data_IF_103156574023
#
_entry.id   IF_103156574023
#
_cell.length_a   1.000
_cell.length_b   1.000
_cell.length_c   1.000
_cell.angle_alpha   90.00
_cell.angle_beta   90.00
_cell.angle_gamma   90.00
#
_symmetry.space_group_name_H-M   'P 1'
#
loop_
_entity.id
_entity.type
_entity.pdbx_description
1 polymer ?
#
# COMPACT_ATOMS: atom_id res chain seq x y z
N UNK A 1 35.55 -25.69 10.91
CA UNK A 1 35.43 -27.10 11.52
C UNK A 1 34.37 -27.26 12.76
N UNK A 2 33.55 -27.55 12.49
CA UNK A 2 32.62 -28.43 13.84
C UNK A 2 31.74 -29.57 13.90
N UNK A 3 32.98 -30.25 14.06
CA UNK A 3 32.07 -31.83 14.18
C UNK A 3 31.01 -31.63 15.39
N UNK A 4 29.73 -31.55 14.97
CA UNK A 4 28.74 -31.86 16.06
C UNK A 4 28.54 -33.51 15.58
N UNK A 5 28.89 -34.38 17.10
CA UNK A 5 28.80 -35.59 17.14
C UNK A 5 27.26 -35.61 17.07
N UNK A 6 26.52 -36.47 16.71
CA UNK A 6 25.31 -37.08 16.64
C UNK A 6 25.20 -37.88 17.58
N UNK A 7 25.00 -37.95 18.96
CA UNK A 7 25.35 -39.15 19.86
C UNK A 7 23.67 -39.34 19.40
N UNK A 8 23.61 -40.76 19.34
CA UNK A 8 22.31 -41.52 19.23
C UNK A 8 21.61 -40.92 20.41
N UNK A 9 20.01 -41.00 19.81
CA UNK A 9 19.01 -40.41 20.39
C UNK A 9 18.61 -41.16 21.28
N UNK A 10 18.61 -39.95 22.55
CA UNK A 10 17.70 -40.88 23.65
C UNK A 10 16.54 -41.61 23.57
N UNK A 11 15.56 -40.90 22.26
CA UNK A 11 14.50 -41.36 22.20
C UNK A 11 14.09 -43.40 21.96
N UNK A 12 15.32 -44.04 21.30
CA UNK A 12 15.70 -44.83 21.27
C UNK A 12 15.84 -46.12 21.92
N UNK A 13 16.53 -45.89 23.31
CA UNK A 13 17.11 -46.54 24.75
C UNK A 13 15.26 -46.90 25.79
N UNK A 14 14.02 -45.85 25.17
CA UNK A 14 13.50 -45.79 25.93
C UNK A 14 12.55 -46.91 25.95
N UNK A 15 12.43 -46.60 24.33
CA UNK A 15 11.11 -47.48 23.20
C UNK A 15 11.77 -49.57 23.74
N UNK A 16 13.29 -49.39 23.07
CA UNK A 16 13.75 -50.70 23.52
C UNK A 16 13.45 -51.34 24.99
N UNK A 17 13.62 -50.31 26.08
CA UNK A 17 12.53 -50.97 27.18
C UNK A 17 11.36 -51.38 27.86
N UNK A 18 10.92 -50.66 26.78
CA UNK A 18 9.51 -50.97 26.73
C UNK A 18 9.16 -52.05 26.25
N UNK A 19 9.57 -52.27 25.20
CA UNK A 19 9.66 -53.57 24.24
C UNK A 19 9.78 -54.64 24.53
N UNK A 20 10.69 -54.50 25.51
CA UNK A 20 11.68 -56.04 26.28
C UNK A 20 10.86 -56.49 27.52
N UNK A 21 10.06 -55.54 27.98
CA UNK A 21 9.26 -55.88 29.33
C UNK A 21 7.55 -56.15 28.54
N UNK A 22 7.38 -55.83 27.94
CA UNK A 22 5.91 -56.00 27.04
C UNK A 22 6.25 -57.50 26.25
N UNK A 23 7.46 -58.26 25.84
CA UNK A 23 7.80 -59.26 25.39
C UNK A 23 7.51 -60.08 26.49
N UNK A 24 8.11 -59.91 27.76
CA UNK A 24 8.32 -61.29 28.73
C UNK A 24 7.05 -61.24 29.48
N UNK A 25 6.21 -59.93 29.51
CA UNK A 25 4.61 -60.24 29.60
C UNK A 25 3.66 -61.34 28.71
N UNK A 26 4.25 -61.58 28.08
CA UNK A 26 3.31 -62.55 26.88
C UNK A 26 4.00 -63.93 26.53
N UNK A 27 4.95 -64.12 27.58
CA UNK A 27 5.54 -66.13 27.61
C UNK A 27 4.55 -66.66 28.15
N UNK A 28 3.79 -67.09 28.03
CA UNK A 28 2.92 -68.57 28.76
C UNK A 28 2.67 -69.57 28.17
N UNK A 29 2.76 -71.04 28.76
CA UNK A 29 2.82 -71.97 28.16
C UNK A 29 1.66 -72.55 27.23
N UNK A 30 0.34 -71.92 27.22
CA UNK A 30 -0.12 -72.44 26.74
C UNK A 30 -1.83 -71.84 26.22
N UNK A 31 -1.56 -71.39 24.85
CA UNK A 31 -2.17 -71.22 23.90
C UNK A 31 -2.69 -69.56 23.59
N UNK A 32 -1.68 -68.82 24.35
CA UNK A 32 -1.84 -67.10 23.98
C UNK A 32 -0.80 -66.96 22.70
N UNK A 33 -0.04 -67.51 22.05
CA UNK A 33 1.15 -67.16 21.54
C UNK A 33 0.86 -66.55 20.02
N UNK A 34 -0.54 -66.82 19.02
CA UNK A 34 -1.04 -65.80 18.74
C UNK A 34 -1.23 -64.56 18.22
N UNK A 35 -2.08 -64.14 19.45
CA UNK A 35 -2.18 -62.95 19.69
C UNK A 35 -1.18 -62.49 20.11
N UNK A 36 -0.06 -62.56 21.43
CA UNK A 36 1.44 -61.70 21.36
C UNK A 36 2.06 -61.77 19.86
N UNK A 37 1.66 -62.81 18.88
CA UNK A 37 2.86 -62.25 17.64
C UNK A 37 1.39 -61.51 16.61
N UNK A 38 0.49 -61.58 17.20
CA UNK A 38 0.10 -60.01 15.97
C UNK A 38 0.07 -59.32 16.59
N UNK A 39 0.04 -58.69 18.26
CA UNK A 39 0.58 -57.44 18.49
C UNK A 39 1.67 -57.06 18.25
N UNK A 40 2.44 -58.39 18.60
CA UNK A 40 4.05 -57.80 17.92
C UNK A 40 4.08 -57.54 16.62
N UNK A 41 3.18 -57.58 15.72
CA UNK A 41 3.49 -57.68 14.39
C UNK A 41 3.07 -56.43 13.86
N UNK A 42 1.73 -55.69 14.96
CA UNK A 42 0.88 -54.32 14.57
C UNK A 42 2.44 -53.46 15.11
N UNK A 43 2.79 -53.52 16.29
CA UNK A 43 3.81 -52.69 16.72
C UNK A 43 5.16 -52.79 15.75
N UNK A 44 5.64 -53.72 15.42
CA UNK A 44 6.29 -53.03 14.20
C UNK A 44 6.49 -52.76 12.63
N UNK A 45 4.92 -53.07 12.36
CA UNK A 45 4.35 -52.58 11.01
C UNK A 45 4.39 -50.69 11.43
N UNK A 46 3.37 -50.67 12.83
CA UNK A 46 3.56 -49.04 13.54
C UNK A 46 4.83 -48.68 13.27
N UNK A 47 5.49 -49.39 13.45
CA UNK A 47 7.40 -48.51 13.65
C UNK A 47 7.55 -48.14 12.50
N UNK A 48 7.67 -49.66 11.43
CA UNK A 48 7.99 -49.29 10.50
C UNK A 48 7.49 -48.00 9.43
N UNK A 49 6.20 -47.84 9.47
CA UNK A 49 5.19 -46.70 9.06
C UNK A 49 5.86 -45.48 9.32
N UNK A 50 5.80 -45.10 10.96
CA UNK A 50 6.70 -43.98 11.27
C UNK A 50 8.22 -43.34 10.88
N UNK A 51 8.85 -44.39 10.47
CA UNK A 51 10.15 -44.14 9.94
C UNK A 51 9.72 -43.98 8.61
N UNK A 52 9.20 -44.61 7.79
CA UNK A 52 8.69 -44.19 6.06
C UNK A 52 8.14 -42.45 6.42
N UNK A 53 7.50 -42.45 6.95
CA UNK A 53 6.66 -40.63 7.08
C UNK A 53 7.97 -39.88 7.96
N UNK A 54 9.20 -40.27 8.21
CA UNK A 54 10.27 -39.26 8.86
C UNK A 54 11.22 -39.43 7.59
N UNK A 55 11.07 -40.48 6.59
CA UNK A 55 12.28 -40.36 6.03
C UNK A 55 11.26 -39.71 4.51
N UNK A 56 10.44 -39.53 4.36
CA UNK A 56 9.20 -39.08 3.24
C UNK A 56 9.95 -37.01 3.34
N UNK A 57 9.28 -36.58 5.20
CA UNK A 57 9.18 -35.32 5.76
C UNK A 57 11.14 -34.67 5.35
N UNK A 58 12.22 -35.73 5.45
CA UNK A 58 13.36 -35.06 5.62
C UNK A 58 13.59 -34.79 3.78
N UNK A 59 12.88 -35.58 2.52
CA UNK A 59 12.98 -35.69 1.17
C UNK A 59 11.91 -34.10 1.04
N UNK A 60 10.99 -33.72 1.72
CA UNK A 60 10.44 -32.90 1.29
C UNK A 60 11.01 -31.53 2.10
N UNK A 61 11.86 -31.30 2.72
CA UNK A 61 12.45 -30.61 3.50
C UNK A 61 13.53 -30.18 2.64
N UNK A 62 14.54 -31.05 2.29
CA UNK A 62 15.36 -31.16 1.32
C UNK A 62 14.99 -30.45 0.01
N UNK A 63 14.15 -30.81 -0.91
CA UNK A 63 13.69 -30.04 -1.77
C UNK A 63 12.84 -28.86 -1.76
N UNK A 64 12.79 -28.15 -0.13
CA UNK A 64 12.23 -26.65 0.22
C UNK A 64 13.69 -26.16 0.19
N UNK A 65 14.86 -27.15 0.93
CA UNK A 65 15.49 -26.08 1.07
C UNK A 65 16.33 -25.62 0.05
N UNK A 66 16.68 -26.98 -1.26
CA UNK A 66 17.01 -26.73 -2.65
C UNK A 66 16.53 -25.27 -3.43
N UNK A 67 14.88 -25.34 -3.48
CA UNK A 67 14.58 -24.40 -3.79
C UNK A 67 14.81 -22.79 -3.29
N UNK A 68 14.82 -22.97 -1.98
CA UNK A 68 15.46 -21.48 -1.42
C UNK A 68 16.72 -21.26 -1.44
N UNK A 69 17.57 -22.21 -1.80
CA UNK A 69 18.77 -21.21 -2.45
C UNK A 69 18.60 -21.14 -3.83
N UNK A 70 18.07 -21.33 -5.00
CA UNK A 70 18.09 -21.39 -5.95
C UNK A 70 17.41 -20.08 -6.13
N UNK A 71 16.32 -19.32 -5.39
CA UNK A 71 15.89 -17.97 -4.98
C UNK A 71 16.61 -17.00 -4.44
N UNK A 72 17.39 -17.44 -3.50
CA UNK A 72 18.35 -16.44 -2.83
C UNK A 72 19.95 -16.26 -3.78
N UNK A 73 20.00 -17.23 -4.50
CA UNK A 73 21.23 -16.76 -5.68
C UNK A 73 20.53 -16.15 -7.18
N UNK A 74 19.63 -16.30 -7.47
CA UNK A 74 19.13 -15.91 -8.72
C UNK A 74 18.00 -14.36 -8.38
N UNK A 75 17.72 -13.61 -7.12
CA UNK A 75 17.74 -12.26 -7.00
C UNK A 75 18.81 -11.95 -7.28
N UNK A 76 18.78 -10.55 -8.78
CA UNK A 76 19.84 -10.04 -8.79
C UNK A 76 19.77 -8.88 -7.67
N UNK A 77 21.06 -8.95 -6.97
CA UNK A 77 21.80 -8.13 -5.76
C UNK A 77 20.84 -6.68 -5.60
N UNK A 78 19.58 -7.36 -5.02
CA UNK A 78 18.64 -5.67 -4.38
C UNK A 78 19.79 -5.40 -3.68
N UNK A 79 20.77 -4.63 -3.79
CA UNK A 79 20.78 -3.79 -2.92
C UNK A 79 20.12 -3.04 -2.15
N UNK A 80 20.47 -3.20 -0.87
CA UNK A 80 19.51 -3.31 0.18
C UNK A 80 19.23 -2.18 0.29
N UNK A 81 18.23 -1.32 -0.49
CA UNK A 81 18.03 0.39 -0.48
C UNK A 81 17.76 0.36 1.29
N UNK A 82 18.24 1.57 1.83
CA UNK A 82 18.10 1.91 3.20
C UNK A 82 16.28 2.38 3.18
N UNK A 83 15.90 2.38 3.81
CA UNK A 83 14.49 2.48 4.51
C UNK A 83 14.03 4.25 4.21
N UNK A 84 15.20 4.83 4.21
CA UNK A 84 15.05 6.10 3.98
C UNK A 84 15.06 6.22 2.46
N UNK A 85 15.94 5.37 1.51
CA UNK A 85 16.23 5.66 0.04
C UNK A 85 15.20 4.99 -0.84
N UNK A 86 14.49 3.96 0.30
CA UNK A 86 13.24 3.38 -0.66
C UNK A 86 12.17 4.09 -0.86
N UNK A 87 11.74 5.06 0.79
CA UNK A 87 11.08 6.03 0.84
C UNK A 87 11.27 7.06 0.09
N UNK A 88 12.32 7.82 -0.17
CA UNK A 88 12.36 8.91 -1.59
C UNK A 88 12.70 8.00 -2.94
N UNK A 89 12.78 7.02 -3.23
CA UNK A 89 12.62 6.19 -4.61
C UNK A 89 11.26 6.26 -4.74
N UNK A 90 10.27 5.49 -3.81
CA UNK A 90 9.21 5.75 -3.57
C UNK A 90 8.23 6.84 -3.78
N UNK A 91 9.22 8.02 -3.56
CA UNK A 91 8.63 9.62 -3.92
C UNK A 91 8.78 10.03 -5.14
N UNK A 92 10.09 9.72 -5.80
CA UNK A 92 10.40 10.21 -7.28
C UNK A 92 9.78 9.51 -8.30
N UNK A 93 8.82 8.68 -8.10
CA UNK A 93 7.94 7.68 -8.99
C UNK A 93 6.85 7.48 -8.68
N UNK A 94 6.19 7.72 -7.50
CA UNK A 94 5.18 7.83 -6.90
C UNK A 94 4.02 8.06 -7.64
N UNK A 95 3.26 7.58 -8.78
CA UNK A 95 1.59 8.23 -9.43
C UNK A 95 1.03 9.07 -8.38
N UNK A 96 0.80 10.00 -8.71
CA UNK A 96 -0.23 10.62 -7.71
C UNK A 96 -1.55 9.75 -7.70
N UNK A 97 -1.82 9.38 -6.28
CA UNK A 97 -3.15 8.76 -5.85
C UNK A 97 -4.26 9.82 -6.22
N UNK A 98 -5.61 9.22 -6.52
CA UNK A 98 -6.51 9.72 -6.71
C UNK A 98 -7.85 8.35 -6.09
N UNK A 99 -8.65 9.38 -5.58
CA UNK A 99 -10.08 8.55 -5.21
C UNK A 99 -10.83 9.00 -5.71
N UNK A 100 -11.96 8.29 -5.97
CA UNK A 100 -13.05 8.58 -6.66
C UNK A 100 -14.24 8.02 -6.33
N UNK A 101 -15.05 8.54 -5.55
CA UNK A 101 -16.86 8.02 -5.41
C UNK A 101 -17.18 7.24 -6.49
N UNK A 102 -17.93 5.80 -6.31
CA UNK A 102 -18.76 5.12 -7.36
C UNK A 102 -19.53 6.29 -7.87
N UNK A 103 -20.46 6.85 -7.77
CA UNK A 103 -21.26 7.80 -8.11
C UNK A 103 -21.06 8.90 -9.02
N UNK A 104 -19.85 9.12 -8.96
CA UNK A 104 -18.90 10.11 -9.56
C UNK A 104 -18.82 9.55 -10.90
N UNK A 105 -18.60 8.26 -11.08
CA UNK A 105 -18.01 7.86 -12.35
C UNK A 105 -19.03 6.84 -12.95
N UNK A 106 -20.22 5.84 -11.91
CA UNK A 106 -21.37 4.99 -12.54
C UNK A 106 -22.78 5.81 -12.11
N UNK A 107 -23.15 5.09 -13.62
CA UNK A 107 -24.85 5.48 -13.19
C UNK A 107 -25.71 4.23 -12.35
N UNK A 108 -26.11 4.46 -11.41
CA UNK A 108 -26.93 3.29 -11.06
C UNK A 108 -28.32 3.29 -12.09
N UNK A 109 -27.96 1.77 -12.91
CA UNK A 109 -29.06 1.71 -13.69
C UNK A 109 -30.19 1.15 -13.21
N UNK A 110 -31.32 1.32 -13.47
CA UNK A 110 -32.90 1.35 -12.64
C UNK A 110 -33.05 0.10 -12.03
N UNK A 111 -32.14 -1.19 -12.49
CA UNK A 111 -32.32 -2.57 -11.86
C UNK A 111 -31.30 -2.23 -10.50
N UNK A 112 -30.08 -1.94 -10.37
CA UNK A 112 -29.50 -1.42 -9.48
C UNK A 112 -28.51 -3.01 -9.67
N UNK A 113 -28.40 -3.57 -10.65
CA UNK A 113 -27.83 -4.94 -10.91
C UNK A 113 -26.55 -4.59 -11.69
N UNK A 114 -26.41 -3.94 -12.77
CA UNK A 114 -25.41 -3.40 -13.39
C UNK A 114 -24.73 -2.21 -12.73
N UNK A 115 -23.58 -1.72 -12.89
CA UNK A 115 -22.56 -0.84 -13.35
C UNK A 115 -22.69 -0.22 -14.44
N UNK A 116 -23.28 0.86 -14.94
CA UNK A 116 -22.81 1.53 -16.51
C UNK A 116 -22.03 2.48 -15.94
N UNK A 117 -20.61 2.60 -16.73
CA UNK A 117 -19.71 3.60 -16.48
C UNK A 117 -20.37 4.39 -17.60
N UNK A 118 -20.37 6.44 -16.64
CA UNK A 118 -20.51 7.21 -17.44
C UNK A 118 -20.03 7.42 -18.93
N UNK A 119 -20.37 7.51 -20.10
CA UNK A 119 -19.95 7.90 -21.12
C UNK A 119 -18.63 8.70 -21.20
N UNK A 120 -19.46 10.34 -20.76
CA UNK A 120 -18.17 11.51 -20.41
C UNK A 120 -17.17 11.36 -19.17
N UNK A 121 -17.18 10.12 -18.50
CA UNK A 121 -16.63 9.70 -17.65
C UNK A 121 -15.05 9.29 -18.07
N UNK A 122 -15.91 8.42 -18.94
CA UNK A 122 -15.04 7.13 -19.48
C UNK A 122 -13.45 7.99 -20.12
N UNK A 123 -13.22 8.68 -21.30
CA UNK A 123 -12.30 9.22 -21.78
C UNK A 123 -11.56 9.92 -20.72
N UNK A 124 -12.16 10.77 -19.56
CA UNK A 124 -10.79 11.04 -18.86
C UNK A 124 -10.40 9.90 -17.37
N UNK A 125 -11.28 9.55 -16.94
CA UNK A 125 -10.55 7.80 -16.65
C UNK A 125 -9.73 7.13 -16.62
N UNK A 126 -9.97 7.28 -18.49
CA UNK A 126 -8.60 6.42 -19.12
C UNK A 126 -7.55 7.04 -19.17
N UNK A 127 -7.35 8.45 -19.25
CA UNK A 127 -6.24 9.43 -19.14
C UNK A 127 -5.53 9.55 -17.83
N UNK A 128 -6.38 9.31 -16.77
CA UNK A 128 -6.15 9.49 -15.61
C UNK A 128 -5.70 8.03 -15.03
N UNK A 129 -5.97 7.06 -15.42
CA UNK A 129 -5.29 5.50 -15.04
C UNK A 129 -3.95 5.54 -15.82
N UNK A 130 -3.96 6.19 -16.85
CA UNK A 130 -2.34 6.23 -17.26
C UNK A 130 -1.47 6.98 -16.58
N UNK A 131 -1.69 7.97 -15.77
CA UNK A 131 -0.52 8.90 -14.86
C UNK A 131 -1.23 8.78 -13.89
N UNK A 132 -1.48 8.58 -12.94
CA UNK A 132 -2.40 8.27 -11.79
C UNK A 132 -2.65 7.46 -11.16
N UNK A 133 -2.68 6.70 -9.85
CA UNK A 133 -2.82 5.42 -9.22
C UNK A 133 -4.43 5.83 -8.65
N UNK A 134 -5.43 5.05 -9.58
CA UNK A 134 -6.86 5.69 -9.55
C UNK A 134 -7.66 4.55 -8.31
N UNK A 135 -8.37 4.69 -6.96
CA UNK A 135 -8.82 4.39 -6.73
C UNK A 135 -10.53 4.61 -6.52
N UNK A 136 -11.25 3.56 -6.82
CA UNK A 136 -12.75 4.09 -6.68
C UNK A 136 -13.45 3.34 -5.24
N UNK A 137 -13.93 4.12 -4.57
CA UNK A 137 -14.72 3.47 -3.22
C UNK A 137 -16.42 3.85 -3.61
N UNK A 138 -16.74 2.53 -3.01
CA UNK A 138 -18.19 2.60 -3.26
C UNK A 138 -18.95 2.61 -1.80
N UNK A 139 -20.22 2.79 -1.63
CA UNK A 139 -20.83 2.55 -0.23
C UNK A 139 -21.84 1.88 -0.09
N UNK A 140 -22.05 0.80 0.28
CA UNK A 140 -22.94 -0.08 0.03
C UNK A 140 -23.83 0.20 0.98
N UNK A 141 -24.89 -0.31 0.57
CA UNK A 141 -26.11 -0.04 1.05
C UNK A 141 -26.80 -1.76 1.79
N UNK A 142 -27.81 -1.93 2.83
CA UNK A 142 -27.75 -2.86 3.83
C UNK A 142 -28.52 -3.95 2.46
N UNK A 143 -29.07 -3.83 1.36
CA UNK A 143 -29.59 -4.35 0.18
C UNK A 143 -28.92 -4.44 -0.45
N UNK A 144 -28.08 -4.02 -0.94
CA UNK A 144 -27.35 -4.23 -2.20
C UNK A 144 -26.06 -5.71 -1.79
N UNK A 145 -25.46 -6.29 -3.28
CA UNK A 145 -25.19 -7.36 -3.44
C UNK A 145 -23.62 -7.46 -2.33
N UNK A 146 -23.07 -8.57 -1.99
CA UNK A 146 -21.75 -8.58 -1.07
C UNK A 146 -20.66 -7.94 -1.86
N UNK A 147 -19.78 -7.27 -0.89
CA UNK A 147 -18.53 -6.88 -1.78
C UNK A 147 -17.95 -7.94 -2.95
N UNK A 148 -18.01 -8.99 -2.94
CA UNK A 148 -17.05 -9.57 -3.70
C UNK A 148 -17.86 -9.69 -5.19
N UNK A 149 -19.17 -9.24 -5.81
CA UNK A 149 -20.32 -8.87 -6.11
C UNK A 149 -20.24 -7.77 -6.64
N UNK A 150 -19.61 -7.00 -5.67
CA UNK A 150 -20.03 -5.16 -6.26
C UNK A 150 -18.59 -5.12 -7.26
N UNK A 151 -17.20 -5.81 -6.67
CA UNK A 151 -16.38 -5.36 -7.13
C UNK A 151 -16.30 -5.91 -8.57
N UNK A 152 -16.66 -7.16 -8.92
CA UNK A 152 -17.17 -8.10 -10.17
C UNK A 152 -17.49 -7.50 -10.55
N UNK A 153 -18.67 -7.01 -10.90
CA UNK A 153 -19.56 -6.01 -11.46
C UNK A 153 -18.78 -4.75 -11.85
N UNK A 154 -18.36 -4.28 -10.64
CA UNK A 154 -17.35 -3.21 -11.18
C UNK A 154 -16.72 -3.14 -12.17
N UNK A 155 -15.31 -4.22 -12.05
CA UNK A 155 -14.61 -4.73 -12.81
C UNK A 155 -15.21 -5.25 -13.88
N UNK A 156 -16.01 -5.83 -14.13
CA UNK A 156 -16.52 -6.18 -15.89
C UNK A 156 -16.74 -4.77 -16.41
N UNK A 157 -17.68 -3.84 -15.72
CA UNK A 157 -17.96 -2.42 -16.30
C UNK A 157 -16.45 -1.83 -16.55
N UNK A 158 -15.64 -1.71 -16.19
CA UNK A 158 -14.29 -1.27 -16.23
C UNK A 158 -13.92 -2.01 -17.49
N UNK A 159 -13.52 -3.06 -17.29
CA UNK A 159 -13.18 -4.05 -18.39
C UNK A 159 -13.82 -3.68 -19.63
N UNK A 160 -14.83 -3.66 -19.91
CA UNK A 160 -15.28 -3.15 -21.41
C UNK A 160 -15.63 -1.91 -21.72
N UNK A 161 -15.33 -0.93 -20.94
CA UNK A 161 -14.89 0.47 -21.16
C UNK A 161 -12.94 0.36 -21.36
N UNK A 162 -12.53 -0.53 -21.35
CA UNK A 162 -11.47 -0.52 -21.29
C UNK A 162 -10.20 0.52 -20.47
N UNK A 163 -10.89 0.98 -19.41
CA UNK A 163 -10.15 1.44 -18.08
C UNK A 163 -9.23 0.93 -17.81
N UNK A 164 -9.38 -0.84 -17.49
CA UNK A 164 -8.11 -2.07 -16.59
C UNK A 164 -6.92 -1.95 -18.19
N UNK A 165 -7.16 -2.09 -19.47
CA UNK A 165 -5.88 -1.80 -20.16
C UNK A 165 -5.27 -0.40 -20.32
N UNK A 166 -6.37 0.75 -20.10
CA UNK A 166 -5.38 1.98 -19.38
C UNK A 166 -4.54 1.92 -18.44
N UNK A 167 -4.64 1.10 -17.78
CA UNK A 167 -3.95 0.82 -15.95
C UNK A 167 -4.05 0.62 -14.97
N UNK A 168 -5.76 0.52 -14.71
CA UNK A 168 -6.35 0.84 -13.53
C UNK A 168 -6.14 -0.96 -12.96
N UNK A 169 -6.34 -0.97 -11.94
CA UNK A 169 -5.85 -2.32 -11.28
C UNK A 169 -7.29 -2.71 -10.38
N UNK A 170 -8.15 -3.84 -10.36
CA UNK A 170 -9.25 -4.31 -9.86
C UNK A 170 -8.93 -4.29 -7.98
N UNK A 171 -7.89 -4.49 -7.46
CA UNK A 171 -7.67 -4.39 -6.14
C UNK A 171 -7.87 -3.12 -5.29
N UNK A 172 -7.70 -1.93 -6.31
CA UNK A 172 -8.18 -0.49 -5.65
C UNK A 172 -9.65 -0.55 -5.91
N UNK A 173 -10.89 -1.18 -6.04
CA UNK A 173 -12.03 -1.46 -5.53
C UNK A 173 -12.19 -1.35 -4.31
N UNK A 174 -12.30 -0.24 -3.23
CA UNK A 174 -12.69 -0.19 -2.33
C UNK A 174 -14.30 -0.02 -1.80
N UNK A 175 -14.94 -0.94 -0.84
CA UNK A 175 -15.84 -1.50 -0.66
C UNK A 175 -16.37 -0.83 1.34
N UNK A 176 -17.24 0.18 1.51
CA UNK A 176 -17.50 0.12 2.73
C UNK A 176 -18.82 1.03 3.12
N UNK A 177 -19.27 0.50 4.15
CA UNK A 177 -21.01 0.62 4.41
C UNK A 177 -21.25 1.61 4.76
N UNK A 178 -20.05 2.49 4.82
CA UNK A 178 -20.89 4.44 5.46
C UNK A 178 -20.34 5.65 4.80
N UNK A 179 -20.84 6.32 4.87
CA UNK A 179 -20.47 7.83 4.01
C UNK A 179 -18.74 8.39 5.14
N UNK A 180 -18.87 7.86 6.36
CA UNK A 180 -17.68 8.08 7.41
C UNK A 180 -16.96 7.21 6.65
N UNK A 181 -17.05 5.52 6.53
CA UNK A 181 -16.28 4.71 5.86
C UNK A 181 -15.52 5.73 4.61
N UNK A 182 -15.77 6.33 3.71
CA UNK A 182 -15.48 6.71 2.89
C UNK A 182 -14.26 7.79 3.56
N UNK A 183 -14.67 8.42 4.50
CA UNK A 183 -13.56 9.41 4.83
C UNK A 183 -12.20 9.23 5.09
N UNK A 184 -12.48 7.34 6.69
CA UNK A 184 -11.67 6.63 6.65
C UNK A 184 -10.86 6.31 5.45
N UNK A 185 -11.27 5.70 4.60
CA UNK A 185 -10.65 5.37 2.96
C UNK A 185 -9.44 6.31 3.00
N UNK A 186 -10.11 7.31 2.67
CA UNK A 186 -9.03 8.64 2.30
C UNK A 186 -8.24 9.02 2.55
N UNK A 187 -8.44 9.17 4.34
CA UNK A 187 -7.85 9.28 5.25
C UNK A 187 -6.24 8.51 5.18
N UNK A 188 -6.62 7.15 5.32
CA UNK A 188 -5.77 6.10 5.15
C UNK A 188 -4.62 5.87 3.44
N UNK A 189 -5.77 6.27 2.70
CA UNK A 189 -4.82 6.15 1.46
C UNK A 189 -4.02 7.55 0.72
N UNK A 190 -4.55 9.16 1.70
CA UNK A 190 -3.74 10.11 1.32
C UNK A 190 -3.99 10.40 -0.09
N UNK A 191 -4.85 10.43 -0.70
CA UNK A 191 -5.22 10.89 -2.08
C UNK A 191 -4.59 12.03 -2.45
N UNK A 192 -4.19 12.58 -3.55
CA UNK A 192 -3.79 14.08 -3.79
C UNK A 192 -5.24 14.86 -4.44
N UNK A 193 -5.78 13.76 -4.74
CA UNK A 193 -7.02 14.53 -5.11
C UNK A 193 -8.49 12.94 -4.76
N UNK A 194 -9.59 14.02 -4.15
CA UNK A 194 -10.59 13.18 -4.17
C UNK A 194 -11.80 13.58 -4.27
N UNK A 195 -12.92 13.17 -5.06
CA UNK A 195 -14.22 13.94 -5.49
C UNK A 195 -14.84 12.48 -5.30
N UNK A 196 -16.16 12.96 -4.56
CA UNK A 196 -17.49 12.63 -4.25
C UNK A 196 -18.59 13.34 -4.46
N UNK A 197 -19.37 13.23 -4.21
CA UNK A 197 -21.29 13.79 -4.48
C UNK A 197 -21.29 13.80 -3.32
N UNK A 198 -21.24 13.64 -2.19
CA UNK A 198 -21.78 13.84 -0.37
C UNK A 198 -20.71 14.80 -0.35
N UNK A 199 -21.45 15.71 0.58
CA UNK A 199 -20.13 16.72 0.89
C UNK A 199 -19.47 16.68 2.85
N UNK A 200 -20.75 15.20 3.23
CA UNK A 200 -19.84 14.72 4.70
C UNK A 200 -18.84 14.44 4.51
N UNK A 201 -18.38 13.09 3.97
CA UNK A 201 -17.03 12.41 3.41
C UNK A 201 -15.43 13.79 2.96
N UNK A 202 -16.09 14.59 1.88
CA UNK A 202 -15.14 15.61 1.74
C UNK A 202 -14.69 17.05 3.28
N UNK A 203 -15.71 17.34 3.63
CA UNK A 203 -15.72 18.25 4.91
C UNK A 203 -14.22 17.39 5.74
N UNK A 204 -14.98 16.18 6.35
CA UNK A 204 -14.12 15.49 7.27
C UNK A 204 -12.33 15.28 6.49
N UNK A 205 -12.23 15.29 5.49
CA UNK A 205 -11.35 14.83 4.98
C UNK A 205 -10.15 16.17 4.17
N UNK A 206 -11.11 17.26 4.04
CA UNK A 206 -10.61 18.44 3.38
C UNK A 206 -9.68 18.90 4.12
N UNK A 207 -9.08 18.98 5.48
CA UNK A 207 -8.11 19.42 5.97
C UNK A 207 -6.85 18.97 5.69
N UNK A 208 -6.81 17.32 5.45
CA UNK A 208 -6.20 16.10 5.01
C UNK A 208 -5.58 15.84 3.71
N UNK A 209 -6.32 16.57 2.86
CA UNK A 209 -6.15 16.08 1.30
C UNK A 209 -6.28 17.25 0.86
N UNK A 210 -4.79 17.40 -0.08
CA UNK A 210 -5.14 18.20 -1.02
C UNK A 210 -5.68 19.21 -1.79
N UNK A 211 -6.21 18.54 -2.75
CA UNK A 211 -7.89 18.42 -3.56
C UNK A 211 -8.75 17.83 -3.10
N UNK A 212 -9.88 18.44 -3.35
CA UNK A 212 -11.57 17.60 -2.92
C UNK A 212 -12.25 18.72 -3.64
N UNK A 213 -13.21 17.21 -4.79
CA UNK A 213 -14.11 18.64 -4.80
C UNK A 213 -15.12 17.36 -4.87
N UNK A 214 -16.20 18.24 -5.17
CA UNK A 214 -17.83 17.77 -4.98
C UNK A 214 -18.53 17.80 -6.00
N UNK A 215 -18.73 17.16 -6.58
CA UNK A 215 -19.20 16.66 -8.05
C UNK A 215 -20.75 16.57 -8.27
N UNK A 216 -21.83 17.51 -8.90
CA UNK A 216 -23.38 17.10 -9.05
C UNK A 216 -23.81 18.31 -8.21
N UNK A 217 -22.87 18.45 -6.90
CA UNK A 217 -23.24 20.37 -5.97
C UNK A 217 -24.07 21.65 -6.45
N UNK A 218 -24.82 22.14 -6.09
CA UNK A 218 -25.04 23.52 -6.20
C UNK A 218 -24.11 24.42 -5.57
N UNK A 219 -23.35 25.54 -5.66
CA UNK A 219 -22.06 26.22 -4.97
C UNK A 219 -22.90 26.67 -3.76
N UNK A 220 -24.20 26.41 -3.00
CA UNK A 220 -24.41 26.89 -1.91
C UNK A 220 -24.25 25.68 -0.85
N UNK A 221 -24.30 24.36 -1.64
CA UNK A 221 -24.14 23.41 -0.54
C UNK A 221 -22.39 23.00 0.08
N UNK A 222 -21.42 23.58 -0.72
CA UNK A 222 -19.97 23.76 -1.09
C UNK A 222 -19.39 23.61 0.26
N UNK A 223 -18.46 23.14 1.05
CA UNK A 223 -17.67 23.55 2.06
C UNK A 223 -16.93 24.40 1.86
N UNK A 224 -16.14 25.07 2.63
CA UNK A 224 -15.46 26.55 2.29
C UNK A 224 -13.94 25.94 1.41
N UNK A 225 -13.42 24.79 1.94
CA UNK A 225 -12.71 23.90 1.39
C UNK A 225 -12.58 23.01 0.22
N UNK A 226 -13.59 22.91 0.17
CA UNK A 226 -14.02 21.84 -1.30
C UNK A 226 -14.45 22.66 -2.18
N UNK A 227 -13.50 21.93 -3.50
CA UNK A 227 -14.31 23.14 -4.47
C UNK A 227 -15.43 22.21 -5.21
N UNK A 228 -16.46 23.12 -6.06
CA UNK A 228 -17.40 22.56 -6.27
C UNK A 228 -16.83 22.24 -8.16
N UNK A 229 -17.71 21.24 -8.36
CA UNK A 229 -17.56 20.98 -9.96
C UNK A 229 -18.78 20.36 -10.30
N UNK A 230 -20.12 20.90 -11.50
CA UNK A 230 -20.74 20.48 -12.32
C UNK A 230 -20.49 18.89 -12.29
N UNK A 231 -19.44 18.67 -12.99
CA UNK A 231 -19.52 17.26 -14.05
C UNK A 231 -18.26 16.97 -13.22
N UNK A 232 -17.95 15.62 -13.40
CA UNK A 232 -16.49 14.74 -13.39
C UNK A 232 -15.40 15.27 -14.30
N UNK A 233 -15.94 15.46 -16.16
CA UNK A 233 -14.98 16.07 -16.86
C UNK A 233 -15.10 17.24 -16.88
N UNK A 234 -15.84 17.99 -16.61
CA UNK A 234 -15.54 19.56 -17.06
C UNK A 234 -14.75 19.79 -15.61
N UNK A 235 -14.02 19.44 -14.50
CA UNK A 235 -13.22 19.62 -13.65
C UNK A 235 -11.62 20.13 -14.37
N UNK A 236 -11.75 18.47 -14.62
CA UNK A 236 -10.21 18.08 -15.75
C UNK A 236 -10.01 18.88 -17.21
N UNK A 237 -11.03 19.65 -17.54
CA UNK A 237 -11.45 20.42 -18.60
C UNK A 237 -10.93 21.90 -18.45
N UNK A 238 -11.08 22.49 -17.27
CA UNK A 238 -10.62 23.79 -17.09
C UNK A 238 -9.23 24.45 -17.36
N UNK A 239 -8.84 25.05 -18.48
CA UNK A 239 -7.69 25.47 -18.88
C UNK A 239 -7.23 25.86 -17.39
N UNK A 240 -5.95 25.18 -17.42
CA UNK A 240 -4.43 24.77 -16.00
C UNK A 240 -4.93 26.82 -15.57
N UNK A 241 -5.01 26.97 -14.68
CA UNK A 241 -4.95 28.56 -14.09
C UNK A 241 -3.58 28.55 -13.77
N UNK A 242 -3.21 29.28 -15.20
CA UNK A 242 -1.15 29.33 -15.13
C UNK A 242 -1.64 30.26 -13.56
N UNK A 243 -0.62 29.91 -12.44
CA UNK A 243 -0.48 30.67 -11.10
C UNK A 243 0.61 31.08 -11.48
N UNK A 244 0.20 32.31 -11.80
CA UNK A 244 0.62 33.58 -12.02
C UNK A 244 1.64 33.52 -10.56
N UNK A 245 2.77 32.85 -10.48
CA UNK A 245 3.76 33.03 -9.36
C UNK A 245 3.95 34.40 -9.68
N UNK A 246 3.28 34.99 -9.06
CA UNK A 246 4.10 36.77 -8.39
C UNK A 246 5.32 36.18 -7.41
N UNK A 247 6.02 35.97 -8.72
CA UNK A 247 7.60 36.28 -8.18
C UNK A 247 7.55 37.95 -7.85
N UNK A 248 7.47 38.12 -6.65
CA UNK A 248 7.71 39.37 -6.32
C UNK A 248 9.11 39.99 -7.20
N UNK A 249 8.89 40.59 -8.05
CA UNK A 249 9.85 41.65 -8.40
C UNK A 249 10.57 42.20 -7.48
N UNK A 250 11.35 41.82 -6.21
CA UNK A 250 11.97 42.08 -5.70
C UNK A 250 13.16 43.40 -6.84
N UNK A 251 12.19 44.57 -6.49
CA UNK A 251 13.33 45.70 -7.24
C UNK A 251 14.70 45.85 -6.63
N UNK A 252 15.98 45.35 -6.98
CA UNK A 252 16.75 45.33 -6.95
C UNK A 252 17.26 46.70 -6.41
N UNK A 253 17.32 47.30 -5.22
CA UNK A 253 17.78 48.19 -4.66
C UNK A 253 19.09 48.65 -4.51
N UNK A 254 19.35 49.74 -5.79
CA UNK A 254 20.37 49.96 -5.78
C UNK A 254 21.72 49.90 -4.77
N UNK A 255 22.61 48.93 -4.85
CA UNK A 255 23.88 49.35 -3.32
C UNK A 255 24.73 49.72 -4.87
N UNK A 256 24.49 51.03 -4.69
CA UNK A 256 25.71 51.91 -5.58
C UNK A 256 25.31 53.51 -4.65
N UNK A 257 26.62 53.16 -4.07
CA UNK A 257 27.54 54.47 -3.28
C UNK A 257 28.14 54.28 -2.11
N UNK A 258 28.96 53.56 -1.61
CA UNK A 258 29.90 53.93 -1.05
C UNK A 258 31.05 53.59 -0.87
N UNK A 259 32.00 54.22 -1.89
CA UNK A 259 33.45 53.29 -2.76
C UNK A 259 33.70 54.83 -3.53
N UNK A 260 33.84 56.09 -2.96
CA UNK A 260 34.85 57.19 -3.26
C UNK A 260 34.71 58.48 -2.21
N UNK A 261 35.74 58.08 -1.45
CA UNK A 261 35.70 59.09 -0.43
C UNK A 261 37.82 58.89 0.30
N UNK A 262 38.52 58.67 -0.63
CA UNK A 262 39.71 58.68 0.00
C UNK A 262 40.75 59.27 -0.75
N UNK A 263 41.33 59.98 -0.36
CA UNK A 263 42.47 60.66 -1.34
C UNK A 263 42.37 62.48 -0.85
N UNK A 264 43.23 63.49 -0.40
CA UNK A 264 43.47 64.35 -0.20
C UNK A 264 43.65 65.22 1.13
N UNK A 265 44.16 65.01 2.31
CA UNK A 265 45.71 65.71 1.88
C UNK A 265 45.25 67.68 1.61
N UNK A 266 45.67 68.58 2.38
CA UNK A 266 46.31 69.71 2.27
C UNK A 266 46.25 70.45 3.89
N UNK A 267 47.16 70.66 4.33
CA UNK A 267 47.58 72.04 4.87
C UNK A 267 47.11 72.63 5.98
N UNK A 268 47.72 72.41 7.37
CA UNK A 268 47.22 73.81 8.09
C UNK A 268 47.95 75.12 7.54
N UNK A 269 47.20 76.28 8.54
CA UNK A 269 48.67 76.83 9.16
C UNK A 269 48.29 77.34 10.61
N UNK A 270 49.25 77.17 11.29
CA UNK A 270 49.91 78.55 12.46
C UNK A 270 48.43 78.87 13.26
N UNK A 271 48.96 79.21 14.55
CA UNK A 271 48.91 80.14 15.33
C UNK A 271 48.26 81.26 16.42
N UNK A 272 48.69 81.41 17.79
CA UNK A 272 47.65 82.49 18.32
C UNK A 272 46.19 82.71 18.96
N UNK A 273 46.19 82.24 19.96
CA UNK A 273 46.53 82.92 21.33
C UNK A 273 45.69 83.62 22.12
N UNK A 274 45.49 83.54 23.45
CA UNK A 274 44.97 83.99 24.75
C UNK A 274 45.61 83.83 25.83
N UNK A 275 45.47 84.39 26.73
CA UNK A 275 45.79 84.55 28.07
C UNK A 275 44.55 84.64 29.06
N UNK A 276 44.64 84.09 30.52
CA UNK A 276 43.47 84.90 31.53
C UNK A 276 42.41 83.73 31.33
N UNK A 277 42.01 83.19 32.67
CA UNK A 277 42.19 83.41 33.88
C UNK A 277 43.05 82.16 35.13
#
# INVERSE_FOLDING_TARGET
>A
SSERATGPMPFVHDALHEFQNLIQACYTPTGRSIIGAGLIAIALYAAYSKIQRAKERQQLNRRREGRNRDIKNSEPIRQRLTPQQRYLQGLAGSRPKVLLASEVIFENGEDQKEFTLRQEARTTLIKMCKTSDVHIVFRQVEDEPSDEKIKERATSSLADARVIEAGFRPHRIVVCSTSQGKAHVARHLMPSLYMDVEPLPLKMVSQYIEDTVLVHASTKDTPEKVKASPMFSTFFSLPKRRVETKMAAEKPQAASAQAAGLRRRITGPTAAGAHAS
#
